data_IF_735290547550
#
_entry.id   IF_735290547550
#
_cell.length_a   1.000
_cell.length_b   1.000
_cell.length_c   1.000
_cell.angle_alpha   90.00
_cell.angle_beta   90.00
_cell.angle_gamma   90.00
#
_symmetry.space_group_name_H-M   'P 1'
#
loop_
_entity.id
_entity.type
_entity.pdbx_description
1 polymer ?
#
# COMPACT_ATOMS: atom_id res chain seq x y z
N UNK A 1 -13.65 -11.68 9.19
CA UNK A 1 -12.28 -11.60 9.50
C UNK A 1 -11.81 -12.25 8.20
N UNK A 2 -10.71 -11.58 7.19
CA UNK A 2 -10.55 -11.65 6.21
C UNK A 2 -9.17 -12.48 6.52
N UNK A 3 -8.75 -14.01 5.75
CA UNK A 3 -7.98 -14.52 5.65
C UNK A 3 -7.15 -14.57 4.16
N UNK A 4 -5.59 -15.18 4.11
CA UNK A 4 -5.14 -15.71 2.58
C UNK A 4 -5.87 -17.28 2.74
N UNK A 5 -5.72 -17.49 1.67
CA UNK A 5 -5.75 -19.05 1.35
C UNK A 5 -4.11 -19.79 2.24
N UNK A 6 -4.19 -20.87 2.22
CA UNK A 6 -3.05 -21.48 2.62
C UNK A 6 -1.64 -21.32 1.82
N UNK A 7 -0.63 -20.57 2.08
CA UNK A 7 0.61 -20.31 1.72
C UNK A 7 1.44 -21.50 1.33
N UNK A 8 1.96 -21.54 -0.06
CA UNK A 8 3.09 -22.75 0.44
C UNK A 8 4.73 -22.36 0.46
N UNK A 9 4.88 -20.94 0.21
CA UNK A 9 6.35 -20.67 0.66
C UNK A 9 5.90 -19.94 2.33
N UNK A 10 4.76 -20.23 2.88
CA UNK A 10 4.56 -20.03 4.54
C UNK A 10 4.20 -21.68 5.07
N UNK A 11 4.94 -22.93 4.31
CA UNK A 11 4.54 -23.76 5.07
C UNK A 11 2.42 -24.12 5.14
N UNK A 12 1.98 -23.90 4.47
CA UNK A 12 0.62 -24.01 4.25
C UNK A 12 0.15 -22.89 5.47
N UNK A 13 0.63 -22.26 6.02
CA UNK A 13 -0.22 -20.93 7.10
C UNK A 13 -1.18 -20.20 6.05
N UNK A 14 -2.20 -20.16 6.66
CA UNK A 14 -3.60 -18.67 6.25
C UNK A 14 -3.06 -18.12 6.88
N UNK A 15 -2.76 -16.20 6.87
CA UNK A 15 -2.23 -15.87 7.40
C UNK A 15 -3.65 -14.25 7.48
N UNK A 16 -3.69 -14.19 8.43
CA UNK A 16 -4.62 -12.73 9.06
C UNK A 16 -4.60 -11.67 7.88
N UNK A 17 -5.45 -10.91 7.46
CA UNK A 17 -5.55 -9.62 6.51
C UNK A 17 -6.38 -8.54 6.90
N UNK A 18 -5.99 -8.21 8.45
CA UNK A 18 -6.48 -7.03 9.32
C UNK A 18 -7.40 -6.62 8.18
N UNK A 19 -8.28 -6.14 8.74
CA UNK A 19 -9.31 -4.68 7.63
C UNK A 19 -10.24 -4.09 8.48
N UNK A 20 -10.11 -2.85 9.12
CA UNK A 20 -11.23 -2.36 10.06
C UNK A 20 -12.35 -1.78 8.77
N UNK A 21 -13.56 -2.42 9.55
CA UNK A 21 -15.10 -1.73 9.64
C UNK A 21 -16.13 -1.21 10.43
N UNK A 22 -14.93 0.40 10.33
CA UNK A 22 -15.52 1.36 11.17
C UNK A 22 -15.49 2.61 10.41
N UNK A 23 -16.33 3.62 11.18
CA UNK A 23 -16.08 4.95 10.02
C UNK A 23 -14.31 5.47 9.80
N UNK A 24 -14.17 5.63 8.87
CA UNK A 24 -12.42 6.24 8.86
C UNK A 24 -11.81 5.02 8.15
N UNK A 25 -12.23 3.58 8.60
CA UNK A 25 -11.37 2.33 7.81
C UNK A 25 -10.09 2.01 8.56
N UNK A 26 -9.33 1.53 7.55
CA UNK A 26 -7.85 1.12 8.16
C UNK A 26 -7.18 2.70 8.55
N UNK A 27 -7.65 3.78 8.34
CA UNK A 27 -6.67 5.38 8.72
C UNK A 27 -7.64 5.00 10.34
N UNK A 28 -8.40 4.58 11.02
CA UNK A 28 -8.87 4.29 12.54
C UNK A 28 -8.27 3.56 13.01
N UNK A 29 -7.54 2.74 12.94
CA UNK A 29 -7.03 1.42 13.00
C UNK A 29 -5.17 0.91 13.26
N UNK A 30 -5.01 1.41 11.98
CA UNK A 30 -3.11 1.52 11.72
C UNK A 30 -2.48 2.14 13.03
N UNK A 31 -0.81 1.52 12.54
CA UNK A 31 -0.10 1.81 13.87
C UNK A 31 0.09 3.66 13.54
N UNK A 32 -0.46 4.39 12.66
CA UNK A 32 -0.06 5.66 12.78
C UNK A 32 1.06 6.09 11.97
N UNK A 33 1.72 5.41 11.41
CA UNK A 33 3.16 5.29 11.00
C UNK A 33 3.05 6.48 9.05
N UNK A 34 3.38 7.41 9.39
CA UNK A 34 3.65 8.02 8.01
C UNK A 34 4.71 8.08 7.13
N UNK A 35 4.60 7.33 5.61
CA UNK A 35 5.69 7.33 4.94
C UNK A 35 5.33 7.64 3.71
N UNK A 36 6.15 8.23 3.01
CA UNK A 36 5.44 9.12 1.27
C UNK A 36 6.27 8.08 0.15
N UNK A 37 7.26 6.68 0.85
CA UNK A 37 7.64 6.12 -0.14
C UNK A 37 8.95 6.26 -0.87
N UNK A 38 9.63 6.23 -1.85
CA UNK A 38 10.97 6.40 -2.56
C UNK A 38 10.56 7.37 -3.25
N UNK A 39 11.34 8.08 -4.33
CA UNK A 39 11.46 8.96 -5.16
C UNK A 39 11.47 7.56 -6.73
N UNK A 40 12.02 6.25 -6.46
CA UNK A 40 12.45 5.71 -7.43
C UNK A 40 11.13 4.67 -7.33
N UNK A 41 10.06 4.57 -6.39
CA UNK A 41 8.86 4.14 -6.26
C UNK A 41 7.20 4.42 -7.46
N UNK A 42 7.78 6.02 -7.15
CA UNK A 42 6.85 7.18 -7.94
C UNK A 42 6.86 7.08 -9.29
N UNK A 43 8.44 7.04 -10.03
CA UNK A 43 9.12 7.17 -10.90
C UNK A 43 9.32 5.40 -11.60
N UNK A 44 9.09 4.32 -10.54
CA UNK A 44 8.50 3.32 -11.39
C UNK A 44 7.40 3.47 -11.88
N UNK A 45 6.21 3.96 -11.24
CA UNK A 45 4.67 3.88 -11.26
C UNK A 45 4.58 5.09 -12.56
N UNK A 46 4.76 5.92 -12.87
CA UNK A 46 4.65 6.81 -13.95
C UNK A 46 5.39 5.87 -15.02
N UNK A 47 6.59 5.16 -15.35
CA UNK A 47 7.28 4.00 -16.42
C UNK A 47 6.52 3.44 -16.73
N UNK A 48 5.73 2.40 -15.43
CA UNK A 48 4.52 1.31 -15.67
C UNK A 48 3.22 1.64 -16.53
N UNK A 49 3.12 3.14 -16.43
CA UNK A 49 1.48 3.69 -16.52
C UNK A 49 1.89 4.62 -17.71
N UNK A 50 3.15 4.83 -18.71
CA UNK A 50 3.34 5.88 -19.22
C UNK A 50 2.94 7.30 -19.09
N UNK A 51 2.66 7.51 -17.59
CA UNK A 51 1.62 8.63 -17.37
C UNK A 51 2.80 9.58 -15.97
N UNK A 52 3.56 10.46 -16.53
CA UNK A 52 4.21 11.45 -15.84
C UNK A 52 4.00 11.81 -14.80
N UNK A 53 2.19 11.95 -14.12
CA UNK A 53 1.87 12.91 -13.56
C UNK A 53 1.91 12.12 -12.24
N UNK A 54 2.26 11.03 -12.37
CA UNK A 54 3.21 9.27 -11.41
C UNK A 54 4.52 9.66 -10.60
N UNK A 55 5.22 11.23 -11.15
CA UNK A 55 6.52 11.05 -11.24
C UNK A 55 6.68 11.42 -9.98
N UNK A 56 7.67 11.52 -8.86
CA UNK A 56 8.36 11.87 -7.47
C UNK A 56 8.15 13.47 -7.78
N UNK A 57 8.28 14.39 -8.72
CA UNK A 57 9.06 15.85 -8.62
C UNK A 57 7.43 16.39 -9.28
N UNK A 58 6.46 15.70 -10.28
CA UNK A 58 4.84 16.02 -10.12
C UNK A 58 3.90 15.95 -8.84
N UNK A 59 4.00 14.62 -8.02
CA UNK A 59 3.34 14.58 -6.83
C UNK A 59 4.05 14.89 -5.92
N UNK A 60 5.13 16.10 -5.74
CA UNK A 60 5.56 16.33 -4.98
C UNK A 60 4.67 17.53 -4.13
N UNK A 61 3.89 18.24 -4.96
CA UNK A 61 3.09 19.56 -4.43
C UNK A 61 1.34 19.04 -3.64
N UNK A 62 1.25 17.61 -3.89
CA UNK A 62 0.14 16.99 -3.19
C UNK A 62 1.25 16.83 -1.33
N UNK A 63 2.01 16.54 -1.14
CA UNK A 63 2.48 16.24 0.22
C UNK A 63 2.87 17.63 0.82
#
# INVERSE_FOLDING_TARGET
DYTSIPQPGLNGRSIDVQRAHIVGGCTSHNGMVYTRGSVDDYNHFAAVTGDSGWTWDYLWSYF
#
